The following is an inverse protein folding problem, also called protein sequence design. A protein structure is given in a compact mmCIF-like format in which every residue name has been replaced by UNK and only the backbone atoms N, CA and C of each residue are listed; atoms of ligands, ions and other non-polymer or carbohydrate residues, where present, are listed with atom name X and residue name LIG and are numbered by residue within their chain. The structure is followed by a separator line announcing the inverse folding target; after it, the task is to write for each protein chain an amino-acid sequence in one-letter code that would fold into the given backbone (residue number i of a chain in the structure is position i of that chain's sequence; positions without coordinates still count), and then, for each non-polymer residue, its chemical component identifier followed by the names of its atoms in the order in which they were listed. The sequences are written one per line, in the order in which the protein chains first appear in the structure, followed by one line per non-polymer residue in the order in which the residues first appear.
data_IF_461348560136
#
_entry.id   IF_461348560136
#
_cell.length_a   1.000
_cell.length_b   1.000
_cell.length_c   1.000
_cell.angle_alpha   90.00
_cell.angle_beta   90.00
_cell.angle_gamma   90.00
#
_symmetry.space_group_name_H-M   'P 1'
#
loop_
_entity.id
_entity.type
_entity.pdbx_description
1 polymer ?
#
# COMPACT_ATOMS: atom_id res chain seq x y z
N UNK A 1 6.76 14.32 7.54
CA UNK A 1 7.54 14.42 6.48
C UNK A 1 8.69 13.88 6.11
N UNK A 2 8.96 12.75 5.13
CA UNK A 2 10.60 12.90 5.05
C UNK A 2 11.12 13.18 3.97
N UNK A 3 11.55 14.75 4.09
CA UNK A 3 11.80 15.72 3.06
C UNK A 3 13.38 15.13 2.52
N UNK A 4 14.43 14.52 3.49
CA UNK A 4 15.59 14.15 2.90
C UNK A 4 15.26 12.82 1.88
N UNK A 5 14.28 11.84 2.40
CA UNK A 5 14.54 10.91 1.25
C UNK A 5 13.68 10.78 0.14
N UNK A 6 12.42 12.29 0.43
CA UNK A 6 12.17 12.31 -1.28
C UNK A 6 13.19 13.25 -2.06
N UNK A 7 14.03 14.50 -1.77
CA UNK A 7 14.68 14.88 -2.28
C UNK A 7 16.13 14.34 -2.62
N UNK A 8 16.31 12.68 -1.97
CA UNK A 8 17.73 12.15 -2.58
C UNK A 8 16.64 11.01 -3.65
N UNK A 9 15.53 10.46 -3.70
CA UNK A 9 14.62 9.93 -4.73
C UNK A 9 14.48 10.62 -5.99
N UNK A 10 14.74 12.25 -6.00
CA UNK A 10 14.57 12.67 -7.37
C UNK A 10 15.77 13.06 -7.85
N UNK A 11 17.10 12.57 -6.99
CA UNK A 11 18.25 13.39 -7.56
C UNK A 11 18.71 11.96 -7.88
N UNK A 12 18.10 10.75 -7.20
CA UNK A 12 19.08 9.64 -7.49
C UNK A 12 18.68 9.09 -9.12
N UNK A 13 19.47 8.75 -9.86
CA UNK A 13 19.33 8.28 -11.18
C UNK A 13 19.16 7.15 -11.31
N UNK A 14 17.82 6.65 -10.78
CA UNK A 14 17.16 5.41 -10.74
C UNK A 14 16.50 4.91 -12.19
N UNK A 15 16.61 3.80 -12.78
CA UNK A 15 16.15 3.13 -13.64
C UNK A 15 14.59 3.15 -13.72
N UNK A 16 14.12 3.54 -12.73
CA UNK A 16 12.39 3.66 -13.10
C UNK A 16 11.96 5.05 -12.48
N UNK A 17 11.04 5.81 -12.36
CA UNK A 17 9.97 6.06 -12.13
C UNK A 17 10.00 6.29 -10.77
N UNK A 18 9.63 7.39 -9.61
CA UNK A 18 9.41 7.24 -8.34
C UNK A 18 7.71 8.03 -8.22
N UNK A 19 7.38 7.61 -7.67
CA UNK A 19 5.76 7.69 -7.32
C UNK A 19 5.57 7.98 -5.85
N UNK A 20 5.19 9.38 -5.26
CA UNK A 20 4.83 9.35 -3.34
C UNK A 20 3.66 10.19 -4.06
N UNK A 21 2.86 9.13 -2.94
CA UNK A 21 1.07 9.74 -2.57
C UNK A 21 1.26 10.81 -1.82
N UNK A 22 -0.03 11.27 -1.77
CA UNK A 22 -0.45 12.09 -0.45
C UNK A 22 -0.11 12.22 0.81
N UNK A 23 0.55 13.01 1.76
CA UNK A 23 0.82 12.46 2.78
C UNK A 23 -0.33 11.65 3.38
N UNK A 24 -2.03 12.24 3.50
CA UNK A 24 -2.59 11.43 4.23
C UNK A 24 -3.03 10.01 3.65
N UNK A 25 -2.46 9.51 2.35
CA UNK A 25 -2.76 8.12 2.06
C UNK A 25 -1.72 7.78 2.19
N UNK A 26 -0.57 8.29 3.12
CA UNK A 26 0.76 7.29 3.17
C UNK A 26 0.78 7.10 4.55
N UNK A 27 -0.56 7.51 5.79
CA UNK A 27 -0.67 7.44 7.21
C UNK A 27 -1.93 6.17 6.75
N UNK A 28 -2.23 4.97 8.09
CA UNK A 28 -3.11 3.99 7.82
C UNK A 28 -4.50 4.29 7.26
N UNK A 29 -5.21 4.16 6.65
CA UNK A 29 -6.55 4.72 6.06
C UNK A 29 -7.53 3.55 5.42
N UNK A 30 -8.78 3.70 6.03
CA UNK A 30 -9.64 3.13 5.40
C UNK A 30 -9.46 2.87 3.82
N UNK A 31 -8.67 3.86 2.86
CA UNK A 31 -8.66 3.52 1.47
C UNK A 31 -7.82 2.57 0.79
N UNK A 32 -6.52 2.38 1.45
CA UNK A 32 -5.66 1.41 1.07
C UNK A 32 -6.23 0.19 1.22
N UNK A 33 -7.26 -0.01 2.24
CA UNK A 33 -7.49 -1.03 2.58
C UNK A 33 -8.60 -1.53 1.41
N UNK A 34 -9.64 -0.35 0.94
CA UNK A 34 -10.47 -0.49 -0.34
C UNK A 34 -10.15 -0.59 -1.60
N UNK A 35 -8.91 0.41 -1.53
CA UNK A 35 -7.89 -0.18 -2.83
C UNK A 35 -7.20 -1.76 -2.58
N UNK A 36 -7.03 -2.10 -1.85
CA UNK A 36 -6.40 -3.24 -1.72
C UNK A 36 -7.09 -4.60 -2.32
N UNK A 37 -8.68 -4.30 -1.37
CA UNK A 37 -9.62 -5.37 -1.44
C UNK A 37 -10.64 -5.14 -3.44
N UNK A 38 -10.70 -4.16 -4.06
CA UNK A 38 -11.38 -4.04 -4.86
C UNK A 38 -10.43 -4.87 -6.09
N UNK A 39 -9.20 -4.90 -6.25
CA UNK A 39 -9.10 -6.36 -7.60
C UNK A 39 -9.07 -7.78 -6.92
N UNK A 40 -9.27 -7.76 -5.67
CA UNK A 40 -9.68 -9.15 -5.29
C UNK A 40 -11.02 -9.21 -5.45
N UNK A 41 -12.07 -8.60 -5.30
CA UNK A 41 -13.46 -8.67 -5.39
C UNK A 41 -13.77 -8.86 -7.12
N UNK A 42 -12.75 -8.19 -7.73
CA UNK A 42 -13.19 -8.23 -9.47
C UNK A 42 -12.68 -9.60 -9.89
N UNK A 43 -11.44 -10.79 -8.99
CA UNK A 43 -11.25 -11.68 -9.09
C UNK A 43 -11.97 -13.22 -8.81
N UNK A 44 -13.07 -12.53 -7.91
CA UNK A 44 -14.45 -13.34 -6.62
C UNK A 44 -13.38 -13.58 -5.70
N UNK A 45 -12.66 -13.40 -5.01
CA UNK A 45 -11.79 -13.98 -4.04
C UNK A 45 -11.90 -13.23 -2.64
N UNK A 46 -12.89 -13.78 -2.55
CA UNK A 46 -13.27 -13.83 -0.49
C UNK A 46 -13.03 -14.24 0.23
N UNK A 47 -12.80 -14.16 1.70
CA UNK A 47 -12.26 -14.72 2.70
C UNK A 47 -13.81 -15.52 3.25
N UNK A 48 -14.03 -16.42 3.82
CA UNK A 48 -14.59 -17.25 5.01
C UNK A 48 -15.33 -16.47 6.05
N UNK A 49 -16.35 -16.59 6.04
CA UNK A 49 -16.87 -15.74 8.04
C UNK A 49 -16.49 -16.30 8.99
N UNK A 50 -15.45 -17.22 8.76
CA UNK A 50 -14.47 -17.92 10.32
C UNK A 50 -13.36 -17.05 10.09
N UNK A 51 -12.58 -15.85 8.96
CA UNK A 51 -11.73 -15.68 8.89
C UNK A 51 -11.46 -15.06 10.37
N UNK A 52 -10.21 -14.91 11.24
CA UNK A 52 -9.63 -14.64 12.09
C UNK A 52 -8.61 -13.56 11.84
N UNK A 53 -8.28 -13.12 12.77
CA UNK A 53 -7.00 -11.58 12.51
C UNK A 53 -5.96 -12.43 12.38
N UNK A 54 -5.17 -11.89 12.19
CA UNK A 54 -3.34 -12.50 12.48
C UNK A 54 -2.45 -11.68 12.69
N UNK A 55 -2.09 -11.27 13.59
CA UNK A 55 -1.07 -10.39 14.31
C UNK A 55 0.19 -10.00 13.56
N UNK A 56 0.87 -11.02 12.69
CA UNK A 56 1.99 -11.50 11.84
C UNK A 56 1.62 -12.36 10.91
N UNK A 57 0.66 -11.86 10.05
CA UNK A 57 0.25 -11.48 9.26
C UNK A 57 1.70 -12.02 7.22
N UNK A 58 2.22 -13.08 7.08
CA UNK A 58 3.54 -12.46 6.45
C UNK A 58 2.85 -12.12 4.77
N UNK A 59 3.36 -10.87 4.25
CA UNK A 59 3.24 -10.79 2.65
C UNK A 59 3.69 -11.75 2.11
N UNK A 60 3.16 -12.49 1.09
CA UNK A 60 3.30 -13.42 0.16
C UNK A 60 3.21 -12.99 -1.12
#
# INVERSE_FOLDING_TARGET
SNSGLRARARTARLPCPVHFPTPALSTDNAAMIAAAAFPKLERGEFAALDIAAQASLTLV
#
